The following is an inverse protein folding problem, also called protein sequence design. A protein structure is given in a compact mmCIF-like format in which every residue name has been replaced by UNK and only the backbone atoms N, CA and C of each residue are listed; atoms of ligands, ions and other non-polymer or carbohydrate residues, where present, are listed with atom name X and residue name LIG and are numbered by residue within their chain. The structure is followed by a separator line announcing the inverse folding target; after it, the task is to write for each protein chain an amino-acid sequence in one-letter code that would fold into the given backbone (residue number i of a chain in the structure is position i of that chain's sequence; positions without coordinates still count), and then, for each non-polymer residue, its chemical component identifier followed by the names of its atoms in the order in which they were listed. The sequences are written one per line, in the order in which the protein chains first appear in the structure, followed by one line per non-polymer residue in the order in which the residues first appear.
data_IF_749958434489
#
_entry.id   IF_749958434489
#
_cell.length_a   1.000
_cell.length_b   1.000
_cell.length_c   1.000
_cell.angle_alpha   90.00
_cell.angle_beta   90.00
_cell.angle_gamma   90.00
#
_symmetry.space_group_name_H-M   'P 1'
#
loop_
_entity.id
_entity.type
_entity.pdbx_description
1 polymer ?
#
# COMPACT_ATOMS: atom_id res chain seq x y z
N UNK A 1 -21.32 -52.62 -23.05
CA UNK A 1 -20.13 -51.57 -23.43
C UNK A 1 -20.45 -50.46 -24.51
N UNK A 2 -21.67 -50.45 -24.96
CA UNK A 2 -22.42 -49.05 -25.73
C UNK A 2 -22.21 -47.88 -24.51
N UNK A 3 -22.74 -48.08 -23.48
CA UNK A 3 -22.61 -47.06 -22.12
C UNK A 3 -21.42 -46.17 -22.05
N UNK A 4 -20.67 -46.69 -22.14
CA UNK A 4 -18.97 -46.01 -22.00
C UNK A 4 -18.17 -45.62 -22.71
N UNK A 5 -18.57 -45.48 -24.50
CA UNK A 5 -18.29 -45.03 -25.79
C UNK A 5 -19.36 -43.65 -25.34
N UNK A 6 -20.10 -43.51 -25.16
CA UNK A 6 -21.47 -42.53 -25.14
C UNK A 6 -21.00 -41.19 -24.19
N UNK A 7 -20.64 -42.03 -23.02
CA UNK A 7 -20.00 -40.69 -21.95
C UNK A 7 -18.23 -40.67 -22.14
N UNK A 8 -17.77 -41.00 -23.45
CA UNK A 8 -16.49 -40.53 -23.95
C UNK A 8 -16.52 -39.34 -24.41
N UNK A 9 -17.40 -39.49 -26.12
CA UNK A 9 -17.46 -38.76 -26.92
C UNK A 9 -17.99 -37.35 -26.29
N UNK A 10 -19.13 -37.60 -25.10
CA UNK A 10 -19.71 -35.93 -24.72
C UNK A 10 -18.85 -35.29 -23.51
N UNK A 11 -17.69 -35.67 -22.81
CA UNK A 11 -16.28 -35.76 -22.34
C UNK A 11 -15.31 -34.64 -23.81
N UNK A 12 -15.11 -35.31 -24.62
CA UNK A 12 -14.34 -34.97 -26.11
C UNK A 12 -15.30 -33.85 -26.85
N UNK A 13 -16.00 -33.76 -26.52
CA UNK A 13 -16.91 -32.34 -26.97
C UNK A 13 -17.33 -31.41 -26.10
N UNK A 14 -16.99 -31.48 -24.89
CA UNK A 14 -17.07 -30.72 -24.03
C UNK A 14 -15.40 -30.23 -23.85
N UNK A 15 -14.61 -30.77 -23.42
CA UNK A 15 -12.98 -30.12 -24.27
C UNK A 15 -13.18 -29.25 -25.08
N UNK A 16 -13.43 -29.81 -26.60
CA UNK A 16 -13.54 -28.67 -27.62
C UNK A 16 -13.76 -27.55 -27.35
N UNK A 17 -15.57 -27.47 -26.66
CA UNK A 17 -15.86 -26.39 -26.44
C UNK A 17 -15.51 -25.43 -25.44
N UNK A 18 -14.82 -25.99 -24.55
CA UNK A 18 -14.17 -25.55 -23.16
C UNK A 18 -12.78 -24.28 -23.36
N UNK A 19 -12.50 -24.51 -24.53
CA UNK A 19 -11.63 -23.70 -25.45
C UNK A 19 -12.35 -22.51 -25.85
N UNK A 20 -13.15 -21.66 -26.45
CA UNK A 20 -13.92 -20.64 -26.73
C UNK A 20 -14.12 -19.78 -25.75
N UNK A 21 -12.91 -19.54 -24.53
CA UNK A 21 -13.24 -18.81 -23.66
C UNK A 21 -13.33 -17.15 -24.26
N UNK A 22 -14.10 -16.45 -24.18
CA UNK A 22 -14.58 -15.25 -24.52
C UNK A 22 -13.24 -14.49 -24.75
N UNK A 23 -13.23 -14.41 -26.04
CA UNK A 23 -12.03 -12.90 -26.07
C UNK A 23 -12.72 -11.85 -24.89
N UNK A 24 -11.18 -11.94 -24.14
CA UNK A 24 -11.24 -10.44 -23.19
C UNK A 24 -11.45 -9.10 -24.27
N UNK A 25 -12.00 -9.03 -24.39
CA UNK A 25 -12.59 -7.37 -25.36
C UNK A 25 -11.88 -6.43 -24.84
N UNK A 26 -10.80 -6.89 -24.93
CA UNK A 26 -9.35 -5.58 -24.89
C UNK A 26 -9.48 -4.25 -25.32
N UNK A 27 -9.90 -3.30 -24.79
CA UNK A 27 -10.00 -2.16 -25.18
C UNK A 27 -8.93 -1.34 -25.63
N UNK A 28 -7.96 -1.65 -25.02
CA UNK A 28 -6.52 -0.91 -25.46
C UNK A 28 -5.57 -1.82 -26.29
N UNK A 29 -5.76 -1.76 -27.60
CA UNK A 29 -4.74 -2.72 -28.10
C UNK A 29 -3.28 -1.70 -28.52
N UNK A 30 -2.24 -2.06 -28.24
CA UNK A 30 -0.80 -1.91 -29.13
C UNK A 30 -1.16 -2.03 -30.40
N UNK A 31 -0.65 -1.00 -31.49
CA UNK A 31 -0.69 -0.93 -33.43
C UNK A 31 0.08 -2.49 -33.84
N UNK A 32 0.13 -3.30 -33.17
CA UNK A 32 0.65 -4.47 -33.24
C UNK A 32 -0.30 -5.87 -33.24
N UNK A 33 -1.23 -5.79 -32.58
CA UNK A 33 -2.24 -6.47 -32.71
C UNK A 33 -2.19 -8.05 -31.54
N UNK A 34 -0.94 -7.73 -30.68
CA UNK A 34 -0.67 -9.33 -30.17
C UNK A 34 -0.86 -9.42 -28.54
N UNK A 35 -0.61 -7.81 -27.88
CA UNK A 35 -0.45 -7.93 -26.34
C UNK A 35 -1.41 -6.80 -25.99
N UNK A 36 -2.42 -7.53 -24.80
CA UNK A 36 -3.49 -6.49 -24.01
C UNK A 36 -2.15 -5.92 -22.89
N UNK A 37 -2.23 -4.61 -23.27
CA UNK A 37 -1.55 -3.99 -22.14
C UNK A 37 -2.72 -2.68 -21.19
N UNK A 38 -2.41 -3.07 -19.61
CA UNK A 38 -2.94 -2.24 -18.51
C UNK A 38 -2.83 -0.64 -18.75
N UNK A 39 -3.83 0.07 -19.22
CA UNK A 39 -3.49 1.44 -19.29
C UNK A 39 -2.62 2.20 -17.75
N UNK A 40 -2.11 3.02 -17.98
CA UNK A 40 -1.76 4.14 -16.50
C UNK A 40 -3.22 3.92 -15.62
N UNK A 41 -3.98 4.67 -16.29
CA UNK A 41 -5.25 4.80 -15.32
C UNK A 41 -5.67 4.12 -14.72
N UNK A 42 -6.23 2.81 -15.31
CA UNK A 42 -6.05 1.57 -14.59
C UNK A 42 -5.15 1.12 -13.29
N UNK A 43 -3.80 0.63 -14.16
CA UNK A 43 -2.72 0.89 -12.92
C UNK A 43 -3.05 1.72 -11.82
N UNK A 44 -3.03 2.84 -11.94
CA UNK A 44 -3.10 4.21 -10.57
C UNK A 44 -4.48 3.68 -9.95
N UNK A 45 -5.61 3.55 -10.64
CA UNK A 45 -7.04 3.13 -9.93
C UNK A 45 -7.06 1.59 -9.22
N UNK A 46 -6.01 0.81 -9.12
CA UNK A 46 -5.52 0.21 -8.73
C UNK A 46 -4.71 0.42 -7.38
N UNK A 47 -3.39 0.86 -7.42
CA UNK A 47 -2.67 1.19 -6.94
C UNK A 47 -3.17 1.96 -5.46
N UNK A 48 -4.19 2.64 -6.09
CA UNK A 48 -5.44 3.73 -5.20
C UNK A 48 -6.03 3.42 -4.71
N UNK A 49 -6.74 2.31 -4.52
CA UNK A 49 -7.30 1.62 -4.07
C UNK A 49 -7.14 0.43 -3.38
N UNK A 50 -5.69 0.28 -2.97
CA UNK A 50 -5.33 -0.52 -2.26
C UNK A 50 -4.36 0.27 -1.57
N UNK A 51 -3.78 1.26 -1.81
CA UNK A 51 -3.74 2.35 -0.60
C UNK A 51 -4.25 2.53 0.00
N UNK A 52 -5.37 3.75 -0.36
CA UNK A 52 -6.70 4.06 0.90
C UNK A 52 -7.24 2.84 1.48
N UNK A 53 -7.21 1.49 1.27
CA UNK A 53 -7.71 0.12 1.76
C UNK A 53 -6.68 0.28 2.80
N UNK A 54 -5.52 0.12 2.42
CA UNK A 54 -4.23 0.21 3.83
C UNK A 54 -4.18 1.27 5.04
N UNK A 55 -4.39 2.63 4.39
CA UNK A 55 -4.82 3.87 5.05
C UNK A 55 -5.83 3.41 5.82
N UNK A 56 -6.96 3.14 5.14
CA UNK A 56 -7.84 3.03 6.46
C UNK A 56 -8.22 1.68 7.35
N UNK A 57 -6.94 0.49 7.00
CA UNK A 57 -7.21 -0.80 8.22
C UNK A 57 -5.93 -0.08 9.13
N UNK A 58 -5.05 0.75 9.06
CA UNK A 58 -3.97 1.40 9.71
C UNK A 58 -4.14 2.43 10.26
N UNK A 59 -5.97 2.89 10.24
CA UNK A 59 -6.58 3.66 11.07
C UNK A 59 -7.24 2.81 11.90
N UNK A 60 -8.13 1.78 11.58
CA UNK A 60 -8.73 1.12 12.28
C UNK A 60 -7.95 -0.02 13.75
N UNK A 61 -6.35 0.03 13.01
CA UNK A 61 -5.32 -0.87 13.76
C UNK A 61 -4.86 -0.12 15.07
N UNK A 62 -4.39 1.07 14.39
CA UNK A 62 -4.39 1.63 15.50
C UNK A 62 -5.20 2.39 16.75
N UNK A 63 -6.48 2.90 16.35
CA UNK A 63 -7.86 2.75 17.15
C UNK A 63 -7.94 1.73 17.89
N UNK A 64 -7.74 0.49 17.70
CA UNK A 64 -8.02 -0.33 18.31
C UNK A 64 -7.10 -1.16 19.00
N UNK A 65 -5.76 -0.56 19.11
CA UNK A 65 -4.54 -0.73 19.59
C UNK A 65 -4.59 0.88 21.23
N UNK A 66 -5.14 1.87 20.46
CA UNK A 66 -5.21 3.08 21.52
C UNK A 66 -5.95 2.78 22.44
N UNK A 67 -7.31 1.91 22.01
CA UNK A 67 -8.91 1.46 22.92
C UNK A 67 -8.21 0.39 24.12
N UNK A 68 -7.06 0.03 23.64
CA UNK A 68 -7.18 -1.66 24.40
C UNK A 68 -5.46 -1.50 24.99
N UNK A 69 -4.74 -1.10 24.89
CA UNK A 69 -3.87 -0.42 25.48
C UNK A 69 -3.02 0.96 25.76
N UNK A 70 -3.59 1.77 25.73
CA UNK A 70 -3.59 3.09 25.94
C UNK A 70 -4.41 4.28 26.87
N UNK A 71 -3.95 4.01 28.28
CA UNK A 71 -4.21 4.68 29.30
C UNK A 71 -4.97 6.23 29.17
N UNK A 72 -6.29 6.30 29.36
CA UNK A 72 -7.15 7.64 29.30
C UNK A 72 -5.88 8.97 29.52
N UNK A 73 -5.41 8.72 30.78
CA UNK A 73 -4.61 9.87 31.60
C UNK A 73 -3.32 10.08 29.94
N UNK A 74 -3.01 9.06 29.61
CA UNK A 74 -2.00 9.59 27.98
C UNK A 74 -2.71 9.90 26.99
N UNK A 75 -3.91 10.38 26.81
CA UNK A 75 -4.93 10.72 25.97
C UNK A 75 -4.64 12.64 26.02
N UNK A 76 -4.89 12.65 27.16
CA UNK A 76 -4.22 14.41 27.80
C UNK A 76 -2.93 14.86 27.38
N UNK A 77 -2.11 14.38 27.35
CA UNK A 77 -0.81 14.55 27.47
C UNK A 77 0.05 14.60 25.94
N UNK A 78 -0.69 13.89 25.10
CA UNK A 78 -0.78 13.77 23.17
C UNK A 78 -1.13 14.83 22.58
N UNK A 79 -1.96 15.54 23.04
CA UNK A 79 -1.94 17.16 22.16
C UNK A 79 -0.50 18.00 22.36
N UNK A 80 1.05 17.10 22.79
CA UNK A 80 2.22 17.82 22.80
C UNK A 80 3.08 17.02 22.36
N UNK A 81 2.64 15.64 22.03
CA UNK A 81 3.39 14.55 21.02
C UNK A 81 3.50 14.71 19.67
N UNK A 82 3.61 15.74 18.76
CA UNK A 82 2.68 15.78 17.36
C UNK A 82 4.14 15.58 16.51
N UNK A 83 5.28 14.98 16.91
CA UNK A 83 6.93 14.82 16.10
C UNK A 83 7.27 13.19 15.71
N UNK A 84 6.58 12.23 16.41
CA UNK A 84 7.96 11.07 16.51
C UNK A 84 7.69 10.39 15.34
N UNK A 85 7.12 10.67 14.30
CA UNK A 85 7.36 10.05 12.97
C UNK A 85 8.63 10.24 12.18
N UNK A 86 9.48 9.55 12.19
CA UNK A 86 10.63 9.78 10.88
C UNK A 86 10.43 9.88 10.04
N UNK A 87 9.23 10.60 9.10
CA UNK A 87 8.99 10.68 7.74
C UNK A 87 8.65 12.18 7.44
N UNK A 88 9.05 13.18 8.13
CA UNK A 88 8.83 14.59 7.87
C UNK A 88 9.84 14.80 6.46
N UNK A 89 10.47 13.93 6.29
CA UNK A 89 11.35 13.91 4.67
C UNK A 89 10.46 14.08 3.72
N UNK A 90 9.38 13.42 3.76
CA UNK A 90 8.31 13.76 2.64
C UNK A 90 6.78 14.58 3.05
N UNK A 91 7.42 15.66 2.98
CA UNK A 91 5.93 16.51 3.34
C UNK A 91 4.69 16.22 2.34
N UNK A 92 3.40 16.24 2.55
CA UNK A 92 2.19 15.89 1.44
C UNK A 92 2.34 17.92 1.29
N UNK A 93 2.44 17.76 0.00
CA UNK A 93 2.16 19.38 -0.59
C UNK A 93 1.04 20.34 -0.88
N UNK A 94 0.67 20.90 0.03
CA UNK A 94 -0.22 22.03 0.35
C UNK A 94 -0.97 22.77 -0.14
N UNK A 95 -0.15 23.10 -1.13
CA UNK A 95 -0.63 24.20 -2.29
C UNK A 95 -0.15 23.95 -3.66
N UNK A 96 -1.48 24.16 -4.68
CA UNK A 96 -1.35 24.57 -5.83
C UNK A 96 0.00 24.07 -6.39
N UNK A 97 0.61 25.51 -6.07
CA UNK A 97 1.98 26.29 -6.61
C UNK A 97 3.24 24.76 -6.07
N UNK A 98 2.87 24.46 -5.26
CA UNK A 98 3.93 22.89 -4.49
C UNK A 98 3.69 21.49 -5.60
N UNK A 99 2.38 21.74 -5.44
CA UNK A 99 1.61 20.35 -6.54
C UNK A 99 2.51 20.80 -7.74
N UNK A 100 2.58 21.82 -8.29
CA UNK A 100 2.86 21.64 -9.79
C UNK A 100 4.31 21.70 -9.79
N UNK A 101 5.18 21.87 -8.67
CA UNK A 101 6.70 21.90 -9.18
C UNK A 101 7.26 20.29 -8.78
N UNK A 102 6.29 19.46 -7.94
CA UNK A 102 6.75 18.25 -7.50
C UNK A 102 6.95 17.27 -9.15
N UNK A 103 8.33 16.42 -9.32
CA UNK A 103 7.75 15.82 -10.73
C UNK A 103 7.26 14.42 -10.56
N UNK A 104 6.63 14.10 -11.80
CA UNK A 104 5.75 12.43 -11.57
C UNK A 104 6.62 11.39 -10.90
N UNK A 105 8.08 11.59 -11.29
CA UNK A 105 8.60 10.54 -10.66
C UNK A 105 9.46 11.25 -9.63
N UNK A 106 9.47 12.14 -8.87
CA UNK A 106 9.89 12.44 -7.32
C UNK A 106 8.54 11.59 -6.63
N UNK A 107 7.33 11.70 -7.19
CA UNK A 107 6.06 11.26 -6.66
C UNK A 107 6.18 9.57 -6.34
N UNK A 108 6.57 8.65 -7.54
CA UNK A 108 6.47 7.45 -7.69
C UNK A 108 7.34 6.74 -6.83
N UNK A 109 8.69 7.61 -6.94
CA UNK A 109 9.56 7.01 -5.79
C UNK A 109 9.56 7.36 -4.42
N UNK A 110 8.97 8.45 -3.90
CA UNK A 110 8.96 9.21 -2.80
C UNK A 110 7.68 7.80 -2.19
N UNK A 111 6.48 7.44 -2.85
CA UNK A 111 5.68 6.12 -2.33
C UNK A 111 6.59 4.89 -2.06
N UNK A 112 7.13 4.26 -3.06
CA UNK A 112 8.17 3.36 -3.07
C UNK A 112 8.69 3.34 -1.74
N UNK A 113 9.71 4.68 -1.71
CA UNK A 113 11.03 4.64 -0.57
C UNK A 113 9.66 4.15 0.93
N UNK A 114 8.35 4.80 0.79
CA UNK A 114 7.76 5.06 1.86
C UNK A 114 7.37 3.58 2.40
N UNK A 115 6.76 2.57 0.90
CA UNK A 115 6.42 1.36 1.18
C UNK A 115 7.77 0.54 1.98
N UNK A 116 8.92 0.81 1.10
CA UNK A 116 10.23 0.07 1.59
C UNK A 116 10.16 0.16 3.34
N UNK A 117 10.18 1.38 3.50
CA UNK A 117 10.83 1.59 4.79
C UNK A 117 9.84 1.18 6.01
N UNK A 118 8.59 0.75 5.69
CA UNK A 118 7.46 0.28 6.11
C UNK A 118 7.41 -1.49 6.12
N UNK A 119 8.04 -1.82 5.61
CA UNK A 119 8.06 -3.19 5.40
C UNK A 119 8.60 -3.64 6.44
N UNK A 120 9.90 -3.84 7.04
CA UNK A 120 10.44 -4.21 8.44
C UNK A 120 9.85 -3.94 9.47
N UNK A 121 9.51 -2.48 9.78
CA UNK A 121 9.18 -2.21 10.75
C UNK A 121 7.47 -2.82 11.01
N UNK A 122 6.95 -3.13 9.83
CA UNK A 122 4.88 -4.00 10.42
C UNK A 122 5.83 -5.33 10.84
N UNK A 123 6.61 -6.01 10.23
CA UNK A 123 7.02 -7.49 10.73
C UNK A 123 7.43 -7.23 12.21
N UNK A 124 8.49 -6.58 12.64
CA UNK A 124 8.92 -6.07 14.26
C UNK A 124 7.68 -5.99 14.84
N UNK A 125 6.56 -5.15 14.74
CA UNK A 125 5.49 -4.75 15.12
C UNK A 125 4.52 -6.02 15.65
N UNK A 126 4.62 -6.96 14.33
CA UNK A 126 4.05 -8.48 14.54
C UNK A 126 4.41 -9.00 15.96
N UNK A 127 6.09 -9.35 15.31
CA UNK A 127 6.46 -9.87 16.24
C UNK A 127 6.16 -9.71 17.99
N UNK A 128 6.22 -7.89 17.73
CA UNK A 128 5.94 -7.03 19.41
C UNK A 128 4.76 -7.80 19.66
N UNK A 129 3.49 -7.81 19.02
CA UNK A 129 1.61 -8.09 19.34
C UNK A 129 2.11 -9.48 19.86
N UNK A 130 2.80 -10.27 19.33
CA UNK A 130 3.04 -11.87 19.50
C UNK A 130 3.31 -12.32 21.34
N UNK A 131 3.61 -10.89 21.85
CA UNK A 131 4.41 -10.92 23.42
C UNK A 131 3.25 -10.27 24.38
N UNK A 132 2.20 -9.63 23.56
CA UNK A 132 0.91 -9.18 24.53
C UNK A 132 0.14 -10.50 25.13
N UNK A 133 0.03 -10.44 26.17
CA UNK A 133 -1.21 -11.61 27.10
C UNK A 133 -2.41 -11.56 26.64
N UNK A 134 -2.97 -10.31 25.87
CA UNK A 134 -4.24 -10.25 25.45
C UNK A 134 -4.22 -9.23 24.35
N UNK A 135 -3.76 -9.62 23.15
CA UNK A 135 -3.46 -8.87 22.05
C UNK A 135 -4.71 -9.66 21.50
N UNK A 136 -5.85 -8.45 20.91
CA UNK A 136 -6.81 -8.95 20.09
C UNK A 136 -6.82 -9.25 18.59
N UNK A 137 -6.87 -10.60 18.16
CA UNK A 137 -7.27 -11.26 17.17
C UNK A 137 -7.24 -10.59 16.03
N UNK A 138 -8.21 -9.42 16.30
CA UNK A 138 -8.49 -8.70 15.14
C UNK A 138 -7.42 -7.50 15.10
N UNK A 139 -7.02 -7.25 15.71
CA UNK A 139 -5.49 -6.06 15.89
C UNK A 139 -4.46 -7.35 15.05
N UNK A 140 -4.01 -8.24 15.80
CA UNK A 140 -3.21 -9.29 14.99
C UNK A 140 -3.59 -9.58 13.40
N UNK A 141 -4.73 -9.45 13.02
CA UNK A 141 -5.12 -9.90 11.37
C UNK A 141 -4.87 -8.74 10.88
N UNK A 142 -5.25 -7.55 11.22
CA UNK A 142 -4.96 -5.94 10.59
C UNK A 142 -3.50 -5.48 10.38
N UNK A 143 -2.72 -6.25 11.33
CA UNK A 143 -1.38 -6.01 11.32
C UNK A 143 -0.62 -6.67 10.16
N UNK A 144 -0.99 -7.99 10.29
CA UNK A 144 -0.55 -9.05 9.32
C UNK A 144 -1.11 -8.97 7.93
N UNK A 145 -2.20 -8.50 7.81
CA UNK A 145 -3.26 -7.97 6.49
C UNK A 145 -2.33 -6.85 5.88
N UNK A 146 -1.93 -5.92 6.59
CA UNK A 146 -1.43 -4.13 6.29
C UNK A 146 0.08 -4.91 5.68
N UNK A 147 1.25 -5.28 6.25
CA UNK A 147 1.85 -6.44 5.84
C UNK A 147 2.18 -6.42 4.46
N UNK A 148 0.83 -7.92 4.05
CA UNK A 148 1.12 -8.61 3.13
C UNK A 148 0.48 -7.33 1.82
N UNK A 149 0.02 -6.61 2.01
CA UNK A 149 -0.92 -5.85 1.40
C UNK A 149 0.41 -4.79 1.24
N UNK A 150 0.58 -4.03 2.25
CA UNK A 150 2.61 -3.39 1.51
C UNK A 150 3.06 -3.94 0.28
N UNK A 151 3.23 -5.18 0.73
CA UNK A 151 4.48 -5.75 -0.49
C UNK A 151 3.83 -6.00 -1.94
N UNK A 152 2.13 -6.58 -1.87
CA UNK A 152 1.23 -6.17 -3.08
C UNK A 152 1.30 -4.63 -3.72
N UNK A 153 1.44 -3.68 -2.70
CA UNK A 153 1.36 -2.49 -3.32
C UNK A 153 2.55 -1.91 -3.88
N UNK A 154 4.17 -2.53 -3.54
CA UNK A 154 5.35 -2.27 -3.94
C UNK A 154 5.40 -3.19 -5.26
N UNK A 155 4.78 -3.79 -5.65
CA UNK A 155 4.70 -4.77 -6.90
C UNK A 155 4.17 -3.78 -8.28
N UNK A 156 3.06 -3.28 -7.55
CA UNK A 156 1.80 -2.27 -8.51
C UNK A 156 2.78 -0.68 -8.85
N UNK A 157 3.49 -0.54 -7.65
CA UNK A 157 4.03 0.85 -7.87
C UNK A 157 5.27 0.72 -8.54
N UNK A 158 6.34 -0.42 -8.53
CA UNK A 158 7.38 -0.69 -9.55
C UNK A 158 6.64 -0.94 -11.04
N UNK A 159 5.53 -1.14 -11.39
CA UNK A 159 5.21 -1.59 -12.67
C UNK A 159 4.51 0.03 -13.17
N UNK A 160 4.26 1.10 -11.93
CA UNK A 160 3.64 2.48 -12.59
C UNK A 160 5.32 2.81 -12.81
N UNK A 161 6.10 2.83 -12.09
CA UNK A 161 6.89 3.55 -12.25
C UNK A 161 7.79 3.80 -13.98
N UNK A 162 7.61 1.75 -13.98
CA UNK A 162 8.34 1.10 -15.44
C UNK A 162 7.69 1.75 -16.90
N UNK A 163 6.31 1.81 -16.24
CA UNK A 163 5.49 2.18 -17.56
C UNK A 163 5.57 4.02 -17.40
N UNK A 164 5.33 4.63 -16.53
CA UNK A 164 5.54 5.91 -16.58
C UNK A 164 6.53 6.66 -16.42
N UNK A 165 7.96 5.89 -16.19
CA UNK A 165 9.30 6.66 -16.37
C UNK A 165 10.09 6.48 -17.57
N UNK A 166 9.61 4.91 -18.13
CA UNK A 166 10.44 4.26 -18.94
C UNK A 166 11.81 4.02 -18.76
N UNK A 167 12.27 4.39 -17.20
CA UNK A 167 12.85 3.58 -16.29
C UNK A 167 13.26 1.86 -16.16
N UNK A 168 14.33 1.16 -16.92
CA UNK A 168 14.74 0.10 -16.49
C UNK A 168 15.16 -0.13 -14.88
N UNK A 169 14.80 -1.38 -14.31
CA UNK A 169 14.88 -1.24 -13.37
C UNK A 169 15.69 -0.20 -12.18
N UNK A 170 15.04 0.07 -11.12
CA UNK A 170 15.73 0.94 -10.19
C UNK A 170 16.65 0.35 -9.42
N UNK A 171 18.59 0.08 -9.56
CA UNK A 171 18.84 -0.54 -8.34
C UNK A 171 19.12 0.96 -7.57
N UNK A 172 18.43 0.53 -5.86
CA UNK A 172 18.33 0.88 -4.83
C UNK A 172 19.79 1.22 -4.63
N UNK A 173 19.84 2.43 -4.57
CA UNK A 173 21.13 3.29 -3.66
C UNK A 173 20.87 2.94 -2.34
N UNK A 174 21.13 1.67 -1.70
CA UNK A 174 21.45 1.58 -0.31
C UNK A 174 22.19 2.64 0.40
N UNK A 175 22.40 3.92 0.53
CA UNK A 175 22.76 4.78 1.72
C UNK A 175 22.00 5.43 1.86
N UNK A 176 21.21 5.09 3.84
CA UNK A 176 21.72 6.10 4.86
C UNK A 176 20.44 4.94 5.33
N UNK A 177 21.24 4.21 6.19
CA UNK A 177 20.65 3.70 7.39
C UNK A 177 20.25 4.73 9.07
N UNK A 178 19.01 4.98 8.50
CA UNK A 178 18.46 6.19 9.32
C UNK A 178 17.91 5.11 10.33
N UNK A 179 18.83 5.34 11.76
CA UNK A 179 19.07 4.52 12.90
C UNK A 179 17.28 4.66 13.47
N UNK A 180 16.90 4.15 14.29
CA UNK A 180 15.78 3.87 15.01
C UNK A 180 16.56 4.43 16.10
N UNK A 181 16.11 5.62 16.54
CA UNK A 181 16.09 5.21 18.04
C UNK A 181 15.44 4.27 18.71
N UNK A 182 16.79 3.32 19.73
CA UNK A 182 16.33 2.89 20.56
C UNK A 182 15.86 3.29 21.81
N UNK A 183 14.81 3.17 22.22
CA UNK A 183 13.98 3.27 23.70
C UNK A 183 14.38 2.28 24.68
N UNK A 184 14.72 2.41 25.76
CA UNK A 184 15.31 1.45 26.68
C UNK A 184 13.56 0.14 27.03
N UNK A 185 13.87 -0.36 28.46
CA UNK A 185 13.04 -1.61 28.78
C UNK A 185 12.28 -1.02 29.53
N UNK A 186 11.37 -0.91 29.21
CA UNK A 186 9.55 -0.78 30.51
C UNK A 186 8.75 -1.50 29.43
N UNK A 187 7.55 -2.20 30.03
CA UNK A 187 6.51 -2.20 29.04
C UNK A 187 5.40 -1.41 28.85
N UNK A 188 5.59 -0.36 29.91
CA UNK A 188 4.84 1.15 29.22
C UNK A 188 5.83 1.59 27.86
N UNK A 189 6.97 1.59 27.86
CA UNK A 189 7.91 2.03 27.12
C UNK A 189 7.65 1.64 25.39
N UNK A 190 7.53 -0.20 25.56
CA UNK A 190 6.66 -0.60 24.26
C UNK A 190 5.73 -0.78 23.85
N UNK A 191 4.79 -0.29 24.44
CA UNK A 191 3.12 0.10 24.47
C UNK A 191 3.28 1.49 23.88
N UNK A 192 3.87 2.20 24.37
CA UNK A 192 4.16 3.45 23.28
C UNK A 192 4.78 3.89 21.92
N UNK A 193 6.12 3.03 22.00
CA UNK A 193 6.37 2.47 21.23
C UNK A 193 5.87 1.82 19.81
N UNK A 194 5.12 0.70 19.89
CA UNK A 194 3.95 0.07 19.30
C UNK A 194 2.89 0.68 18.73
N UNK A 195 2.65 1.87 19.42
CA UNK A 195 1.33 2.52 19.58
C UNK A 195 2.01 3.99 18.35
N UNK A 196 3.22 4.66 18.77
CA UNK A 196 3.29 5.44 17.84
C UNK A 196 3.81 4.73 16.16
N UNK A 197 4.83 3.77 16.74
CA UNK A 197 4.62 2.95 15.03
C UNK A 197 3.51 2.98 13.97
N UNK A 198 2.09 2.62 14.82
CA UNK A 198 1.06 2.55 14.22
C UNK A 198 0.75 4.30 14.04
N UNK A 199 0.81 4.95 14.47
CA UNK A 199 0.42 6.50 14.00
C UNK A 199 1.01 7.13 13.49
N UNK A 200 2.21 6.69 13.31
CA UNK A 200 3.34 7.07 12.14
C UNK A 200 2.94 6.22 10.60
N UNK A 201 2.94 4.62 10.79
CA UNK A 201 2.39 4.04 9.32
C UNK A 201 1.18 4.87 8.93
N UNK A 202 -0.06 4.89 9.58
CA UNK A 202 -0.76 5.29 9.29
C UNK A 202 -0.83 6.97 8.58
N UNK A 203 -0.36 7.83 9.45
CA UNK A 203 0.57 8.83 8.31
C UNK A 203 1.19 8.72 7.08
N UNK A 204 1.88 7.85 7.22
CA UNK A 204 2.60 7.81 6.09
C UNK A 204 1.95 6.82 4.54
N UNK A 205 0.78 5.61 5.40
CA UNK A 205 -0.44 5.11 4.10
C UNK A 205 -1.15 6.29 3.57
N UNK A 206 -1.27 7.42 4.27
CA UNK A 206 -1.91 8.24 4.07
C UNK A 206 -1.19 9.44 3.05
N UNK A 207 -0.13 9.59 2.87
CA UNK A 207 1.32 10.18 2.33
C UNK A 207 1.31 9.13 1.08
N UNK A 208 1.57 8.49 0.69
CA UNK A 208 1.14 6.96 -0.12
C UNK A 208 -0.14 7.00 -1.09
N UNK A 209 -1.20 7.08 -0.61
CA UNK A 209 -2.17 7.18 -1.24
C UNK A 209 -2.40 8.28 -1.48
N UNK A 210 -2.26 10.13 -0.84
CA UNK A 210 -2.30 11.30 -1.60
C UNK A 210 -1.57 11.26 -3.05
N UNK A 211 -0.08 10.86 -2.74
CA UNK A 211 0.87 10.92 -3.86
C UNK A 211 0.05 10.02 -4.85
N UNK A 212 -0.32 9.27 -4.94
CA UNK A 212 -1.03 8.09 -5.88
C UNK A 212 -2.32 9.32 -6.81
N UNK A 213 -3.14 9.58 -5.97
CA UNK A 213 -4.20 10.13 -6.29
C UNK A 213 -3.47 11.98 -7.01
N UNK A 214 -2.77 12.16 -6.54
CA UNK A 214 -2.10 13.17 -7.41
C UNK A 214 -1.21 12.86 -8.48
N UNK A 215 -0.61 11.44 -8.96
CA UNK A 215 -0.26 11.40 -10.19
C UNK A 215 -1.36 10.99 -11.34
N UNK A 216 -3.04 10.62 -10.60
CA UNK A 216 -3.66 9.80 -11.42
C UNK A 216 -4.63 11.56 -11.75
N UNK A 217 -4.41 12.30 -10.94
CA UNK A 217 -4.99 13.76 -11.19
C UNK A 217 -4.18 14.13 -12.46
N UNK A 218 -3.16 14.27 -12.82
CA UNK A 218 -2.50 14.84 -13.49
C UNK A 218 -2.09 14.05 -14.90
N UNK A 219 -2.57 13.04 -14.79
CA UNK A 219 -2.80 11.33 -15.91
C UNK A 219 -4.35 12.04 -16.40
N UNK A 220 -4.82 12.57 -15.85
CA UNK A 220 -6.56 12.84 -16.13
C UNK A 220 -7.17 14.09 -17.02
N UNK A 221 -5.93 15.16 -16.72
CA UNK A 221 -5.79 16.64 -17.15
C UNK A 221 -7.62 17.17 -16.35
N UNK A 222 -8.19 16.90 -15.16
CA UNK A 222 -9.29 16.67 -14.77
C UNK A 222 -9.38 18.55 -14.07
N UNK A 223 -9.94 19.30 -14.43
CA UNK A 223 -10.12 20.66 -13.47
C UNK A 223 -10.62 20.38 -12.30
N UNK A 224 -11.46 19.33 -11.41
CA UNK A 224 -11.53 19.22 -10.67
C UNK A 224 -10.77 18.77 -9.58
N UNK A 225 -9.34 18.46 -9.83
CA UNK A 225 -8.62 18.23 -9.02
C UNK A 225 -7.97 19.42 -8.19
N UNK A 226 -9.29 20.34 -7.61
CA UNK A 226 -8.82 21.66 -7.20
C UNK A 226 -9.18 21.07 -5.72
N UNK A 227 -8.23 20.84 -4.54
CA UNK A 227 -8.01 20.15 -3.14
C UNK A 227 -8.34 18.30 -3.34
N UNK A 228 -7.54 18.12 -3.01
CA UNK A 228 -6.72 16.75 -2.37
C UNK A 228 -6.72 17.32 -1.10
#
# INVERSE_FOLDING_TARGET
MYSVLQGCLGLLFCSIHGLLGSALDCPDRDAGGTRCSISVEKLLDRAIQHAELIYRVSEEARTLFEQMFIPFSFHAQQSHGGHLCTSNIFPIPTSKSEVQQISDKWLLHSVLILIQFWIDPLVELQASLDRYDNAPSDLLNKTKWMSTKLMNLEQGVLVLIRKMLEEGSLELHNNESVTPYLLPTDMVEHVLRDYAMLSCFKKDAHKMETFLKFLKCRQTNRPSCSIL
#
